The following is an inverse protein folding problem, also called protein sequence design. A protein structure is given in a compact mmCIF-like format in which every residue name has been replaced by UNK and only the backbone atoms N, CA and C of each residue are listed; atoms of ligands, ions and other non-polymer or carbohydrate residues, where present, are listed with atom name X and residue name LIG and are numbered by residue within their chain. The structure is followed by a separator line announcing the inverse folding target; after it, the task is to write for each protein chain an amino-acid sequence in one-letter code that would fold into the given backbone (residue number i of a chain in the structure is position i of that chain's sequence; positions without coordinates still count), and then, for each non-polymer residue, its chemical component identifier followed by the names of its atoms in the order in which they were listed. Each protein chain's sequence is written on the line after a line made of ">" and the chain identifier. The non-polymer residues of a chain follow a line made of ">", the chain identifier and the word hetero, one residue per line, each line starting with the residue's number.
data_IF_568548194693
#
_entry.id   IF_568548194693
#
_cell.length_a   1.000
_cell.length_b   1.000
_cell.length_c   1.000
_cell.angle_alpha   90.00
_cell.angle_beta   90.00
_cell.angle_gamma   90.00
#
_symmetry.space_group_name_H-M   'P 1'
#
loop_
_entity.id
_entity.type
_entity.pdbx_description
1 polymer ?
#
# COMPACT_ATOMS: atom_id res chain seq x y z
N UNK A 1 8.89 9.28 -23.05
CA UNK A 1 10.03 9.34 -21.44
C UNK A 1 9.81 7.82 -20.44
N UNK A 2 10.66 7.38 -19.97
CA UNK A 2 10.28 5.98 -19.34
C UNK A 2 9.95 6.80 -18.18
N UNK A 3 8.30 6.45 -17.61
CA UNK A 3 8.22 6.25 -16.12
C UNK A 3 9.11 6.32 -15.46
N UNK A 4 8.78 7.44 -14.21
CA UNK A 4 9.85 7.58 -12.75
C UNK A 4 9.58 6.27 -12.16
N UNK A 5 11.24 5.71 -12.26
CA UNK A 5 11.90 4.56 -11.79
C UNK A 5 11.87 5.23 -10.46
N UNK A 6 11.54 4.57 -8.91
CA UNK A 6 12.06 4.81 -7.37
C UNK A 6 13.95 5.06 -8.33
N UNK A 7 15.05 5.98 -7.79
CA UNK A 7 16.59 5.99 -8.06
C UNK A 7 17.02 4.82 -7.80
N UNK A 8 18.21 4.26 -8.31
CA UNK A 8 18.83 2.94 -7.87
C UNK A 8 19.29 3.27 -6.60
N UNK A 9 19.96 4.49 -5.87
CA UNK A 9 20.62 4.49 -4.69
C UNK A 9 19.15 3.67 -3.46
N UNK A 10 17.88 4.75 -3.93
CA UNK A 10 16.68 4.62 -3.08
C UNK A 10 16.34 2.52 -2.98
N UNK A 11 16.49 2.61 -4.41
CA UNK A 11 15.74 0.96 -3.89
C UNK A 11 16.80 -0.11 -3.73
N UNK A 12 18.55 0.31 -3.66
CA UNK A 12 19.63 0.03 -2.51
C UNK A 12 19.18 -0.57 -1.38
N UNK A 13 18.62 0.89 -1.03
CA UNK A 13 18.51 1.02 0.83
C UNK A 13 17.41 0.58 1.07
N UNK A 14 16.17 0.67 0.41
CA UNK A 14 14.85 0.37 0.57
C UNK A 14 14.94 -1.62 0.77
N UNK A 15 15.71 -2.52 0.31
CA UNK A 15 15.84 -3.92 -0.21
C UNK A 15 16.57 -3.95 1.58
N UNK A 16 17.40 -2.71 2.11
CA UNK A 16 17.73 -3.65 3.70
C UNK A 16 16.40 -3.26 4.40
N UNK A 17 15.90 -2.70 4.37
CA UNK A 17 14.48 -2.20 5.33
C UNK A 17 14.01 -3.39 5.75
N UNK A 18 13.00 -3.31 6.93
CA UNK A 18 12.47 -4.40 7.43
C UNK A 18 11.39 -4.00 7.99
N UNK A 19 10.38 -3.49 7.11
CA UNK A 19 9.09 -2.68 7.49
C UNK A 19 8.22 -3.28 8.63
N UNK A 20 7.85 -2.73 9.00
CA UNK A 20 6.86 -3.31 10.21
C UNK A 20 5.13 -2.74 9.79
N UNK A 21 4.06 -3.43 10.08
CA UNK A 21 2.68 -2.82 9.12
C UNK A 21 2.12 -3.53 10.84
N UNK A 22 1.28 -2.17 10.96
CA UNK A 22 0.17 -1.85 12.03
C UNK A 22 -1.01 -1.85 11.54
N UNK A 23 -2.15 -2.89 11.62
CA UNK A 23 -3.22 -2.26 10.58
C UNK A 23 -4.33 -2.23 12.06
N UNK A 24 -5.29 -1.46 12.03
CA UNK A 24 -6.18 -1.14 12.56
C UNK A 24 -7.64 -1.13 11.81
N UNK A 25 -8.69 -2.11 12.63
CA UNK A 25 -10.12 -1.99 11.65
C UNK A 25 -10.99 -1.82 12.97
N UNK A 26 -11.83 -0.95 12.11
CA UNK A 26 -13.05 -0.40 12.80
C UNK A 26 -14.70 -0.46 11.77
N UNK A 27 -14.58 -2.37 12.08
CA UNK A 27 -15.82 -2.56 10.50
C UNK A 27 -14.93 -2.58 9.61
N UNK A 28 -15.48 -1.68 8.72
CA UNK A 28 -15.13 -1.44 7.45
C UNK A 28 -14.27 -0.90 7.10
N UNK A 29 -13.86 -0.15 7.93
CA UNK A 29 -12.70 1.64 8.39
C UNK A 29 -11.55 1.07 8.82
N UNK A 30 -10.24 1.23 8.15
CA UNK A 30 -9.20 0.43 8.60
C UNK A 30 -8.09 1.34 7.87
N UNK A 31 -6.99 1.60 8.96
CA UNK A 31 -5.77 2.51 9.06
C UNK A 31 -4.90 1.30 9.19
N UNK A 32 -4.09 1.49 7.76
CA UNK A 32 -3.00 0.86 7.77
C UNK A 32 -1.18 1.30 8.08
N UNK A 33 -0.81 1.59 9.03
CA UNK A 33 0.78 2.10 8.95
C UNK A 33 1.85 1.46 9.27
N UNK A 34 2.40 1.91 7.98
CA UNK A 34 3.76 0.99 7.26
C UNK A 34 4.96 1.68 8.09
N UNK A 35 5.94 1.27 8.97
CA UNK A 35 7.07 1.88 9.22
C UNK A 35 7.88 1.24 8.93
N UNK A 36 9.23 2.26 8.67
CA UNK A 36 10.62 1.76 8.29
C UNK A 36 11.47 2.16 8.84
N UNK A 37 13.08 2.58 9.29
CA UNK A 37 13.88 3.44 9.24
C UNK A 37 13.68 4.88 8.79
N UNK A 38 13.52 4.23 7.33
CA UNK A 38 14.04 5.94 6.03
C UNK A 38 12.49 6.21 6.15
N UNK A 39 11.95 5.81 5.50
CA UNK A 39 9.99 6.35 5.58
C UNK A 39 8.62 5.74 6.28
N UNK A 40 8.20 6.05 6.93
CA UNK A 40 6.55 5.29 7.00
C UNK A 40 5.64 6.08 6.45
N UNK A 41 4.78 5.53 5.97
CA UNK A 41 3.28 5.58 5.34
C UNK A 41 2.19 4.70 6.11
N UNK A 42 1.20 5.92 6.00
CA UNK A 42 -0.42 5.26 6.13
C UNK A 42 -1.09 5.95 5.43
N UNK A 43 -2.17 4.91 5.29
CA UNK A 43 -3.61 4.63 4.05
C UNK A 43 -4.54 4.54 5.09
N UNK A 44 -5.55 5.10 4.95
CA UNK A 44 -7.11 5.21 6.00
C UNK A 44 -7.91 4.93 4.92
N UNK A 45 -8.75 4.05 4.79
CA UNK A 45 -9.81 4.11 3.69
C UNK A 45 -11.08 2.98 4.24
N UNK A 46 -11.92 3.50 3.78
CA UNK A 46 -13.29 2.20 3.92
C UNK A 46 -13.75 1.31 2.70
N UNK A 47 -13.28 0.04 3.27
CA UNK A 47 -13.52 -1.29 2.43
C UNK A 47 -14.86 -0.59 1.07
N UNK A 48 -14.97 -0.75 0.00
CA UNK A 48 -15.91 -0.39 -1.05
C UNK A 48 -15.77 0.91 -1.35
N UNK A 49 -15.08 2.06 -0.89
CA UNK A 49 -15.49 3.43 -1.29
C UNK A 49 -14.08 3.38 -2.10
N UNK A 50 -14.02 4.52 -2.82
CA UNK A 50 -13.04 4.89 -3.58
C UNK A 50 -12.49 6.29 -3.25
N UNK A 51 -11.22 6.09 -2.86
CA UNK A 51 -10.24 7.32 -2.31
C UNK A 51 -9.25 7.97 -2.92
N UNK A 52 -8.88 9.30 -2.38
CA UNK A 52 -7.43 9.82 -3.33
C UNK A 52 -6.59 9.25 -2.02
N UNK A 53 -5.85 8.57 -3.18
CA UNK A 53 -4.39 7.97 -2.20
C UNK A 53 -3.09 8.51 -3.03
N UNK A 54 -1.83 9.75 -1.85
CA UNK A 54 -0.98 9.97 -1.98
C UNK A 54 0.33 9.40 -1.84
N UNK A 55 0.61 8.90 -2.76
CA UNK A 55 1.92 8.18 -2.60
C UNK A 55 2.98 8.88 -2.47
N UNK A 56 3.14 10.20 -1.61
CA UNK A 56 4.31 10.82 -1.15
C UNK A 56 5.09 10.09 -0.11
N UNK A 57 6.36 10.00 -0.50
CA UNK A 57 7.41 9.30 0.22
C UNK A 57 7.85 7.72 -0.29
N UNK A 58 7.08 7.60 -1.33
CA UNK A 58 7.40 5.82 -1.91
C UNK A 58 7.47 6.71 -3.67
N UNK A 59 6.72 6.53 -4.33
CA UNK A 59 7.13 7.40 -6.20
C UNK A 59 6.46 8.58 -6.25
N UNK A 60 6.00 8.84 -5.10
CA UNK A 60 5.42 10.65 -5.13
C UNK A 60 4.74 10.70 -6.14
N UNK A 61 3.35 10.01 -6.69
CA UNK A 61 2.00 9.61 -7.38
C UNK A 61 1.39 10.26 -6.41
N UNK A 62 0.27 10.51 -6.98
CA UNK A 62 -1.66 10.76 -6.50
C UNK A 62 -2.39 9.36 -7.83
N UNK A 63 -3.34 8.20 -6.83
CA UNK A 63 -3.74 7.49 -7.30
C UNK A 63 -4.95 7.51 -6.80
N UNK A 64 -6.27 7.21 -7.36
CA UNK A 64 -7.13 7.12 -7.12
C UNK A 64 -7.51 5.18 -6.73
N UNK A 65 -7.92 5.23 -5.29
CA UNK A 65 -7.51 3.64 -4.57
C UNK A 65 -8.89 3.15 -4.02
N UNK A 66 -9.39 2.09 -4.68
CA UNK A 66 -10.76 1.56 -4.22
C UNK A 66 -9.91 0.14 -3.14
N UNK A 67 -10.42 -0.48 -2.47
CA UNK A 67 -9.97 -1.81 -1.78
C UNK A 67 -11.55 -2.23 -1.24
N UNK A 68 -11.31 -3.43 -2.04
CA UNK A 68 -12.49 -4.72 -1.35
C UNK A 68 -11.94 -5.71 -0.92
N UNK A 69 -13.16 -6.51 -0.11
CA UNK A 69 -12.98 -7.37 0.78
C UNK A 69 -13.46 -8.70 -0.15
N UNK A 70 -13.22 -9.71 -0.35
CA UNK A 70 -13.46 -11.01 -1.32
C UNK A 70 -12.58 -12.50 -0.97
N UNK A 71 -13.21 -14.07 -0.62
CA UNK A 71 -12.57 -15.29 -0.70
C UNK A 71 -11.11 -15.05 0.08
N UNK A 72 -11.50 -14.63 1.85
CA UNK A 72 -10.18 -13.76 2.65
C UNK A 72 -9.28 -13.16 2.35
N UNK A 73 -9.58 -12.04 1.65
CA UNK A 73 -8.30 -11.16 0.82
C UNK A 73 -8.65 -9.81 0.75
N UNK A 74 -8.21 -8.95 1.17
CA UNK A 74 -8.20 -7.31 0.94
C UNK A 74 -7.31 -7.21 -0.08
N UNK A 75 -8.23 -6.64 -0.88
CA UNK A 75 -7.23 -6.21 -2.57
C UNK A 75 -7.38 -4.73 -2.43
N UNK A 76 -6.84 -3.89 -2.65
CA UNK A 76 -6.51 -3.28 -3.41
C UNK A 76 -6.44 -2.43 -5.27
N UNK A 77 -7.25 -1.46 -5.10
CA UNK A 77 -6.57 -1.25 -6.97
C UNK A 77 -6.58 -0.11 -7.09
N UNK A 78 -5.14 0.57 -7.25
CA UNK A 78 -4.73 1.90 -7.55
C UNK A 78 -4.88 2.11 -8.97
N UNK A 79 -5.81 3.47 -9.25
CA UNK A 79 -5.60 3.68 -10.81
C UNK A 79 -5.19 5.08 -10.72
N UNK A 80 -3.58 5.05 -12.11
CA UNK A 80 -3.65 6.39 -12.07
C UNK A 80 -2.30 6.30 -12.96
N UNK A 81 -1.41 6.83 -13.37
CA UNK A 81 -0.37 6.81 -14.17
C UNK A 81 0.35 5.44 -14.30
N UNK A 82 0.40 4.57 -13.45
CA UNK A 82 0.74 3.17 -13.83
C UNK A 82 -0.15 2.17 -13.61
N UNK A 83 -0.24 1.48 -15.21
CA UNK A 83 -1.53 0.35 -15.02
C UNK A 83 -0.99 -0.75 -14.10
N UNK A 84 -1.83 -1.50 -13.93
CA UNK A 84 -2.05 -3.05 -13.12
C UNK A 84 -1.24 -2.54 -11.96
N UNK A 85 -1.39 -1.43 -11.09
CA UNK A 85 -0.78 -1.26 -9.75
C UNK A 85 -1.75 -1.57 -8.59
N UNK A 86 -1.97 -2.17 -7.64
CA UNK A 86 -2.66 -2.08 -6.40
C UNK A 86 -1.73 -3.57 -5.63
N UNK A 87 -2.46 -3.88 -4.62
CA UNK A 87 -2.11 -5.11 -3.57
C UNK A 87 -2.78 -5.47 -3.04
N UNK A 88 -2.89 -7.33 -2.40
CA UNK A 88 -3.66 -8.07 -2.00
C UNK A 88 -3.22 -8.65 -1.05
N UNK A 89 -3.73 -7.88 0.47
CA UNK A 89 -3.77 -8.66 1.65
C UNK A 89 -4.15 -9.58 2.32
N UNK A 90 -4.03 -10.77 3.04
CA UNK A 90 -4.34 -11.95 3.46
C UNK A 90 -3.52 -12.58 4.25
N UNK A 91 -4.62 -13.45 5.01
CA UNK A 91 -4.01 -13.90 6.85
C UNK A 91 -3.71 -15.27 6.27
N UNK A 92 -2.45 -16.08 7.36
CA UNK A 92 -2.47 -17.53 6.49
C UNK A 92 -2.08 -18.02 8.07
N UNK A 93 -2.82 -18.62 8.77
CA UNK A 93 -2.15 -18.91 10.30
C UNK A 93 -1.79 -17.39 11.27
N UNK A 94 -0.53 -17.20 11.79
CA UNK A 94 0.12 -16.20 12.59
C UNK A 94 0.46 -15.67 11.30
N UNK A 95 0.67 -15.99 9.90
CA UNK A 95 1.13 -15.06 8.66
C UNK A 95 0.21 -14.17 7.99
N UNK A 96 1.03 -12.67 8.33
CA UNK A 96 0.03 -11.59 7.46
C UNK A 96 0.80 -11.42 5.62
N UNK A 97 -0.02 -12.08 4.73
CA UNK A 97 0.77 -12.07 3.91
C UNK A 97 -0.23 -10.49 2.52
N UNK A 98 1.39 -10.36 1.68
CA UNK A 98 1.32 -9.10 0.89
C UNK A 98 1.26 -9.28 -0.60
#
# INVERSE_FOLDING_TARGET
>A
APLSCIDFATRKIAKLLKPQKVIEQNGDSFSIHTYSSLRNYLVTFKVGEEFDEDNKGLDNRKCKSLVTWGNDRLTCVQKGEKKNRGWTHWIEGDKLHL
#
